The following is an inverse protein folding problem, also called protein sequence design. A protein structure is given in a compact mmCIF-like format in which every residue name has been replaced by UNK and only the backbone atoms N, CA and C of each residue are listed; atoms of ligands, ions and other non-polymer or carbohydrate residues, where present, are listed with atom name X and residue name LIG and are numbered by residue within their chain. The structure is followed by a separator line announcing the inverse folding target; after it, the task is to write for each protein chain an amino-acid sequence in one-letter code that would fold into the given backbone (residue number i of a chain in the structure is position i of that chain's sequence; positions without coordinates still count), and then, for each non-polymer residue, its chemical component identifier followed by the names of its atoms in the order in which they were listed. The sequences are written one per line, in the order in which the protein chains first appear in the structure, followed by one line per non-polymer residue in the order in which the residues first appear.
data_IF_979026604667
#
_entry.id   IF_979026604667
#
_cell.length_a   1.000
_cell.length_b   1.000
_cell.length_c   1.000
_cell.angle_alpha   90.00
_cell.angle_beta   90.00
_cell.angle_gamma   90.00
#
_symmetry.space_group_name_H-M   'P 1'
#
loop_
_entity.id
_entity.type
_entity.pdbx_description
1 polymer ?
#
# COMPACT_ATOMS: atom_id res chain seq x y z
N UNK A 1 -9.14 -12.27 14.53
CA UNK A 1 -9.85 -11.67 13.48
C UNK A 1 -9.94 -12.81 12.54
N UNK A 2 -11.04 -13.43 11.76
CA UNK A 2 -10.77 -14.24 11.15
C UNK A 2 -10.08 -13.51 10.06
N UNK A 3 -9.32 -14.32 9.26
CA UNK A 3 -8.18 -14.59 8.21
C UNK A 3 -9.42 -14.37 6.54
N UNK A 4 -9.41 -13.20 6.33
CA UNK A 4 -10.65 -13.10 4.87
C UNK A 4 -9.53 -13.47 3.62
N UNK A 5 -10.06 -14.80 3.17
CA UNK A 5 -9.26 -15.03 1.98
C UNK A 5 -9.36 -14.37 1.08
N UNK A 6 -10.44 -13.63 0.66
CA UNK A 6 -10.45 -12.49 -0.39
C UNK A 6 -10.24 -11.42 0.10
N UNK A 7 -9.84 -10.91 1.13
CA UNK A 7 -9.83 -9.44 0.94
C UNK A 7 -8.04 -9.50 1.70
N UNK A 8 -7.49 -8.87 0.90
CA UNK A 8 -5.81 -9.02 1.13
C UNK A 8 -5.29 -7.60 1.42
N UNK A 9 -4.09 -7.09 2.41
CA UNK A 9 -3.86 -5.93 2.30
C UNK A 9 -2.28 -6.06 1.39
N UNK A 10 -1.88 -5.03 0.15
CA UNK A 10 -0.77 -5.46 -0.22
C UNK A 10 -0.15 -4.86 0.40
N UNK A 11 1.55 -6.07 0.25
CA UNK A 11 2.64 -5.88 1.33
C UNK A 11 3.89 -4.68 0.29
N UNK A 12 2.88 -3.79 -0.76
CA UNK A 12 4.08 -3.18 -1.11
C UNK A 12 3.07 -1.67 -1.36
N UNK A 13 2.03 -1.74 -1.15
CA UNK A 13 1.28 -0.88 -1.54
C UNK A 13 0.62 -0.15 0.00
N UNK A 14 0.64 -0.84 0.50
CA UNK A 14 -0.16 -1.05 2.00
C UNK A 14 -1.89 -0.33 1.54
N UNK A 15 -2.23 -1.13 0.28
CA UNK A 15 -3.34 -0.75 -0.30
C UNK A 15 -5.05 -2.05 0.10
N UNK A 16 -5.84 -1.80 0.46
CA UNK A 16 -6.39 -3.23 0.21
C UNK A 16 -6.71 -3.54 -1.07
N UNK A 17 -6.89 -4.86 -1.01
CA UNK A 17 -7.07 -5.36 -2.70
C UNK A 17 -8.16 -6.44 -2.35
N UNK A 18 -9.04 -6.36 -3.12
CA UNK A 18 -10.31 -7.44 -3.16
C UNK A 18 -10.17 -8.74 -4.26
N UNK A 19 -10.19 -9.89 -3.53
CA UNK A 19 -10.00 -10.88 -4.98
C UNK A 19 -11.78 -10.75 -5.31
N UNK A 20 -11.93 -11.44 -6.99
CA UNK A 20 -12.81 -11.86 -7.81
C UNK A 20 -13.88 -13.06 -6.97
N UNK A 21 -15.49 -12.99 -6.74
CA UNK A 21 -15.96 -14.15 -5.99
C UNK A 21 -15.50 -15.35 -7.20
N UNK A 22 -15.03 -16.40 -6.28
CA UNK A 22 -15.06 -17.81 -6.56
C UNK A 22 -12.87 -17.91 -7.59
N UNK A 23 -12.32 -16.93 -7.13
CA UNK A 23 -11.38 -16.55 -7.93
C UNK A 23 -10.25 -17.06 -6.38
N UNK A 24 -9.49 -18.34 -6.41
CA UNK A 24 -8.57 -18.66 -5.56
C UNK A 24 -7.06 -18.29 -5.73
N UNK A 25 -6.96 -17.62 -6.86
CA UNK A 25 -5.39 -17.17 -7.45
C UNK A 25 -4.87 -16.03 -7.13
N UNK A 26 -4.53 -16.21 -5.96
CA UNK A 26 -3.46 -15.22 -5.44
C UNK A 26 -2.33 -14.15 -5.89
N UNK A 27 -1.91 -14.71 -7.39
CA UNK A 27 -1.01 -14.27 -7.82
C UNK A 27 -1.55 -12.78 -8.53
N UNK A 28 -2.98 -12.77 -9.00
CA UNK A 28 -3.48 -11.64 -9.16
C UNK A 28 -3.50 -10.47 -8.12
N UNK A 29 -3.27 -10.80 -6.68
CA UNK A 29 -3.60 -9.52 -5.48
C UNK A 29 -1.61 -9.47 -5.45
N UNK A 30 -0.67 -10.00 -6.14
CA UNK A 30 0.41 -9.29 -5.89
C UNK A 30 0.56 -9.00 -7.26
N UNK A 31 0.72 -8.72 -8.41
CA UNK A 31 -0.22 -7.83 -9.58
C UNK A 31 -0.36 -6.54 -9.37
N UNK A 32 -1.51 -6.74 -8.77
CA UNK A 32 -2.23 -5.66 -8.63
C UNK A 32 -1.11 -5.15 -7.62
N UNK A 33 -1.05 -5.06 -5.96
CA UNK A 33 0.10 -4.62 -5.45
C UNK A 33 1.46 -4.27 -6.10
N UNK A 34 2.32 -4.83 -7.31
CA UNK A 34 2.97 -4.34 -7.77
C UNK A 34 3.03 -3.36 -8.47
N UNK A 35 1.46 -3.21 -9.42
CA UNK A 35 1.07 -2.23 -10.07
C UNK A 35 0.69 -1.06 -9.45
N UNK A 36 0.35 -1.12 -8.30
CA UNK A 36 -0.38 0.22 -7.14
C UNK A 36 1.02 0.89 -6.64
N UNK A 37 1.81 -0.08 -6.53
CA UNK A 37 3.38 0.72 -5.98
C UNK A 37 3.85 0.79 -7.34
N UNK A 38 3.05 1.01 -8.37
CA UNK A 38 3.85 1.83 -9.55
C UNK A 38 5.08 1.03 -10.42
N UNK A 39 4.97 -0.14 -10.18
CA UNK A 39 5.53 -1.03 -11.11
C UNK A 39 4.64 -1.42 -12.51
N UNK A 40 5.10 -1.31 -13.43
CA UNK A 40 3.59 -1.18 -14.53
C UNK A 40 4.06 -1.76 -15.40
N UNK A 41 5.21 -3.11 -15.38
CA UNK A 41 5.25 -4.34 -15.59
C UNK A 41 5.73 -5.18 -14.49
N UNK A 42 6.57 -6.27 -15.15
CA UNK A 42 7.18 -7.22 -14.19
C UNK A 42 7.87 -6.70 -13.27
N UNK A 43 8.14 -6.80 -12.18
CA UNK A 43 9.06 -6.35 -10.65
C UNK A 43 10.42 -6.91 -11.72
N UNK A 44 11.35 -6.42 -11.62
CA UNK A 44 12.77 -6.73 -11.83
C UNK A 44 13.37 -8.06 -10.82
N UNK A 45 14.05 -9.36 -11.38
CA UNK A 45 14.11 -10.42 -10.56
C UNK A 45 15.16 -9.82 -9.63
N UNK A 46 16.06 -8.99 -9.57
CA UNK A 46 17.45 -8.59 -9.07
C UNK A 46 16.62 -7.44 -7.72
N UNK A 47 16.17 -6.95 -8.04
CA UNK A 47 14.79 -6.32 -7.11
C UNK A 47 14.03 -7.28 -6.24
N UNK A 48 13.36 -7.97 -6.95
CA UNK A 48 12.65 -9.44 -5.47
C UNK A 48 14.20 -9.45 -4.65
N UNK A 49 15.50 -9.87 -5.85
CA UNK A 49 16.38 -10.88 -4.47
C UNK A 49 16.68 -9.70 -3.84
N UNK A 50 16.98 -8.52 -4.01
CA UNK A 50 17.51 -7.46 -2.83
C UNK A 50 16.18 -7.16 -2.09
N UNK A 51 14.98 -6.84 -2.20
CA UNK A 51 14.31 -6.69 -1.27
C UNK A 51 14.21 -8.00 -0.05
N UNK A 52 14.23 -9.31 -0.42
CA UNK A 52 14.62 -10.18 0.51
C UNK A 52 15.86 -10.44 1.51
N UNK A 53 17.14 -9.20 0.96
CA UNK A 53 18.01 -9.46 1.90
C UNK A 53 17.36 -8.02 2.70
N UNK A 54 16.52 -7.60 2.39
CA UNK A 54 15.71 -6.87 2.91
C UNK A 54 16.62 -5.96 4.12
N UNK A 55 16.44 -6.47 5.61
CA UNK A 55 17.28 -5.69 6.66
C UNK A 55 18.60 -5.83 6.78
N UNK A 56 18.87 -6.99 6.48
CA UNK A 56 20.59 -7.27 5.55
C UNK A 56 21.42 -6.27 4.57
N UNK A 57 20.70 -5.70 4.56
CA UNK A 57 20.84 -4.55 2.92
C UNK A 57 21.79 -3.51 4.24
N UNK A 58 21.10 -3.12 5.22
CA UNK A 58 22.11 -2.22 6.60
C UNK A 58 23.19 -2.66 6.86
N UNK A 59 23.16 -3.92 7.17
CA UNK A 59 24.60 -4.34 7.39
C UNK A 59 25.66 -4.21 6.43
N UNK A 60 25.27 -4.99 4.96
CA UNK A 60 25.85 -4.80 3.93
C UNK A 60 26.72 -3.60 3.97
N UNK A 61 25.56 -2.58 4.16
CA UNK A 61 26.12 -0.85 3.41
C UNK A 61 27.20 -0.16 4.58
N UNK A 62 26.71 -0.89 5.87
CA UNK A 62 27.35 -0.20 7.59
C UNK A 62 28.79 -1.56 7.10
N UNK A 63 29.11 -2.39 6.56
CA UNK A 63 30.06 -3.18 6.69
C UNK A 63 30.95 -2.94 5.71
N UNK A 64 30.37 -2.04 4.35
CA UNK A 64 30.87 -1.60 2.93
C UNK A 64 31.55 -0.03 3.37
N UNK A 65 30.54 0.37 4.39
CA UNK A 65 31.06 2.16 4.52
C UNK A 65 32.72 1.71 5.78
N UNK A 66 32.72 0.95 6.29
CA UNK A 66 33.54 0.76 7.46
C UNK A 66 34.92 0.48 6.90
N UNK A 67 34.77 -0.67 5.62
CA UNK A 67 36.20 -1.02 4.82
C UNK A 67 36.71 0.05 4.00
N UNK A 68 35.64 0.84 3.63
CA UNK A 68 36.20 2.13 2.84
C UNK A 68 36.68 2.92 3.59
N UNK A 69 36.47 3.31 4.37
CA UNK A 69 36.52 4.47 5.77
C UNK A 69 37.90 4.19 6.12
N UNK A 70 38.18 2.38 6.48
CA UNK A 70 39.31 1.47 7.11
C UNK A 70 40.45 2.18 6.08
N UNK A 71 40.16 1.61 4.92
CA UNK A 71 41.28 1.54 3.56
C UNK A 71 41.70 3.14 3.37
N UNK A 72 40.76 3.81 2.61
CA UNK A 72 40.74 5.25 2.45
C UNK A 72 41.52 6.43 3.73
N UNK A 73 40.62 6.33 4.53
CA UNK A 73 40.41 7.62 5.23
C UNK A 73 42.21 8.06 6.05
N UNK A 74 42.53 9.16 6.23
CA UNK A 74 44.04 9.74 6.52
C UNK A 74 44.15 9.55 8.42
N UNK A 75 42.64 9.51 8.87
CA UNK A 75 42.25 9.73 9.93
C UNK A 75 42.97 9.19 11.34
N UNK A 76 42.77 9.12 12.39
CA UNK A 76 42.68 8.34 13.62
C UNK A 76 41.52 7.15 13.76
N UNK A 77 42.47 6.08 13.99
CA UNK A 77 41.44 4.68 14.14
C UNK A 77 40.10 4.92 14.47
N UNK A 78 40.14 5.75 16.14
CA UNK A 78 38.58 5.69 16.03
C UNK A 78 37.47 7.01 15.04
N UNK A 79 38.47 7.69 14.76
CA UNK A 79 37.42 8.83 13.42
C UNK A 79 36.97 7.85 12.28
N UNK A 80 37.81 6.85 12.11
CA UNK A 80 37.72 6.02 10.56
C UNK A 80 36.49 5.41 10.91
N UNK A 81 36.61 4.46 12.21
CA UNK A 81 35.66 3.66 12.51
C UNK A 81 34.02 4.94 12.34
N UNK A 82 34.58 5.32 13.53
CA UNK A 82 33.00 6.33 13.79
C UNK A 82 32.41 6.94 12.35
N UNK A 83 33.50 7.12 11.33
CA UNK A 83 32.97 7.52 9.67
C UNK A 83 32.33 6.91 8.97
N UNK A 84 32.94 5.44 9.14
CA UNK A 84 32.48 4.32 8.04
C UNK A 84 31.16 3.50 8.73
N UNK A 85 30.85 4.09 10.13
CA UNK A 85 29.63 3.39 10.41
C UNK A 85 28.57 4.78 10.10
N UNK A 86 28.93 5.64 10.32
CA UNK A 86 27.82 6.94 9.34
C UNK A 86 27.75 7.13 8.10
N UNK A 87 28.55 6.40 7.19
CA UNK A 87 28.68 6.51 5.97
C UNK A 87 27.49 5.26 5.62
N UNK A 88 27.77 4.10 6.02
CA UNK A 88 26.99 3.18 6.06
C UNK A 88 25.60 3.49 6.19
N UNK A 89 25.38 3.76 7.60
CA UNK A 89 24.33 4.18 7.94
C UNK A 89 23.26 5.00 7.38
N UNK A 90 23.48 6.22 6.71
CA UNK A 90 23.38 6.97 5.80
C UNK A 90 22.77 6.15 4.52
N UNK A 91 24.05 5.98 3.82
CA UNK A 91 24.28 4.89 2.06
C UNK A 91 23.02 3.95 2.41
N UNK A 92 22.71 3.32 3.26
CA UNK A 92 21.38 2.76 3.36
C UNK A 92 20.27 2.87 2.63
N UNK A 93 19.95 4.02 3.32
CA UNK A 93 18.15 4.25 2.73
C UNK A 93 18.28 5.30 1.57
N UNK A 94 19.79 5.70 0.68
CA UNK A 94 20.14 6.29 -0.21
C UNK A 94 20.48 5.19 -1.32
N UNK A 95 21.13 4.04 -1.34
CA UNK A 95 20.94 3.20 -2.19
C UNK A 95 19.83 2.62 -2.22
N UNK A 96 18.93 2.27 -1.13
CA UNK A 96 17.41 1.56 -1.04
C UNK A 96 16.70 2.28 -2.01
N UNK A 97 16.80 4.17 -1.99
CA UNK A 97 15.88 4.47 -3.00
C UNK A 97 15.93 4.73 -3.92
N UNK A 98 17.78 4.34 -4.24
CA UNK A 98 17.91 4.56 -6.22
C UNK A 98 17.49 2.93 -6.66
N UNK A 99 17.99 2.10 -5.67
CA UNK A 99 17.52 1.11 -6.34
C UNK A 99 16.31 0.76 -6.78
N UNK A 100 15.25 1.22 -5.94
CA UNK A 100 13.65 1.56 -6.38
C UNK A 100 13.29 2.12 -7.24
N UNK A 101 14.25 3.16 -7.65
CA UNK A 101 14.04 4.02 -8.45
C UNK A 101 14.55 3.21 -10.03
N UNK A 102 15.79 2.92 -9.81
CA UNK A 102 15.99 1.87 -10.87
C UNK A 102 14.78 0.73 -11.50
N UNK A 103 14.52 -0.07 -10.95
CA UNK A 103 13.63 -1.07 -10.81
C UNK A 103 12.35 -0.28 -10.75
N UNK A 104 11.65 0.62 -10.62
CA UNK A 104 10.74 1.35 -11.11
C UNK A 104 10.85 1.60 -12.84
N UNK A 105 11.86 2.14 -13.16
CA UNK A 105 12.34 2.61 -14.61
C UNK A 105 12.21 1.85 -15.48
N UNK A 106 13.03 0.55 -14.90
CA UNK A 106 13.45 -0.57 -15.87
C UNK A 106 11.94 -1.14 -15.97
N UNK A 107 11.16 -1.46 -15.09
CA UNK A 107 9.67 -1.85 -15.42
C UNK A 107 8.56 -1.20 -15.84
N UNK A 108 8.95 0.15 -16.31
CA UNK A 108 8.46 0.99 -17.02
C UNK A 108 9.34 1.20 -18.80
N UNK A 109 10.52 -0.07 -18.80
CA UNK A 109 11.56 0.42 -19.70
C UNK A 109 11.08 -0.93 -20.60
N UNK A 110 10.30 -2.08 -19.83
CA UNK A 110 10.18 -3.45 -20.20
C UNK A 110 8.52 -3.36 -20.79
N UNK A 111 8.01 -2.72 -20.59
CA UNK A 111 6.40 -2.82 -20.87
C UNK A 111 5.55 -1.83 -21.63
N UNK A 112 4.94 -1.33 -22.33
CA UNK A 112 4.09 -0.68 -22.65
C UNK A 112 2.77 -0.01 -21.98
N UNK A 113 2.57 -1.27 -21.26
CA UNK A 113 1.27 -1.10 -20.22
C UNK A 113 1.50 -0.55 -19.41
N UNK A 114 0.71 1.31 -18.80
CA UNK A 114 0.76 1.84 -17.86
C UNK A 114 0.40 1.06 -17.00
N UNK A 115 0.18 1.70 -15.64
CA UNK A 115 -0.44 1.23 -14.23
C UNK A 115 -1.63 0.95 -14.72
N UNK A 116 -2.25 2.05 -15.50
CA UNK A 116 -4.04 1.23 -15.09
C UNK A 116 -4.51 0.63 -16.49
N UNK A 117 -3.71 0.17 -17.09
CA UNK A 117 -3.42 -1.21 -18.13
C UNK A 117 -3.32 -2.03 -17.82
N UNK A 118 -2.35 -2.30 -16.68
CA UNK A 118 -1.88 -3.23 -15.74
C UNK A 118 -3.20 -3.64 -14.62
N UNK A 119 -3.88 -2.95 -14.36
CA UNK A 119 -5.03 -2.70 -13.45
C UNK A 119 -6.00 -3.41 -14.35
N UNK A 120 -6.20 -2.71 -15.12
CA UNK A 120 -7.12 -3.39 -16.50
C UNK A 120 -6.81 -4.68 -16.98
N UNK A 121 -6.08 -4.84 -16.68
CA UNK A 121 -5.79 -6.67 -17.58
C UNK A 121 -6.35 -7.53 -16.05
N UNK A 122 -6.33 -7.10 -15.09
CA UNK A 122 -6.79 -8.03 -13.22
C UNK A 122 -7.85 -7.59 -13.30
N UNK A 123 -8.38 -6.66 -13.77
CA UNK A 123 -9.75 -6.21 -13.11
C UNK A 123 -10.88 -7.22 -12.92
N UNK A 124 -10.71 -8.10 -14.02
CA UNK A 124 -11.97 -9.42 -13.88
C UNK A 124 -11.38 -10.47 -12.76
N UNK A 125 -9.83 -10.13 -11.95
CA UNK A 125 -9.31 -11.18 -10.81
C UNK A 125 -9.18 -10.66 -9.11
N UNK A 126 -8.55 -9.43 -9.68
CA UNK A 126 -8.68 -8.32 -8.81
C UNK A 126 -8.65 -7.37 -8.73
N UNK A 127 -9.04 -6.54 -7.62
CA UNK A 127 -9.38 -5.13 -7.73
C UNK A 127 -8.45 -4.18 -6.22
N UNK A 128 -8.38 -2.97 -6.70
CA UNK A 128 -7.61 -2.56 -5.36
C UNK A 128 -9.50 -1.99 -4.49
N UNK A 129 -9.79 -1.78 -3.56
CA UNK A 129 -10.61 -1.24 -2.59
C UNK A 129 -10.09 0.28 -2.12
N UNK A 130 -11.04 0.70 -1.33
CA UNK A 130 -10.65 2.03 -0.50
C UNK A 130 -10.58 1.22 0.79
N UNK A 131 -9.70 1.79 1.83
CA UNK A 131 -9.28 1.39 3.04
C UNK A 131 -10.78 1.40 4.06
N UNK A 132 -12.15 2.50 3.52
CA UNK A 132 -13.17 2.36 4.33
C UNK A 132 -14.09 1.14 3.94
N UNK A 133 -13.49 0.53 2.14
CA UNK A 133 -14.32 -0.47 2.26
C UNK A 133 -13.85 -1.60 3.31
N UNK A 134 -12.64 -1.66 3.04
CA UNK A 134 -12.32 -2.78 4.38
C UNK A 134 -12.33 -2.58 5.46
N UNK A 135 -12.58 -1.37 6.17
CA UNK A 135 -12.96 -1.17 7.46
C UNK A 135 -14.80 -1.87 7.52
N UNK A 136 -15.08 -1.36 7.25
CA UNK A 136 -16.86 -1.79 6.76
C UNK A 136 -16.66 -2.91 6.67
N UNK A 137 -15.80 -4.01 5.94
CA UNK A 137 -16.35 -5.06 5.77
C UNK A 137 -16.09 -5.91 7.16
N UNK A 138 -14.96 -5.59 7.67
CA UNK A 138 -14.09 -5.95 8.60
C UNK A 138 -15.46 -5.76 9.98
N UNK A 139 -15.75 -4.69 10.12
CA UNK A 139 -17.03 -4.45 11.27
C UNK A 139 -18.21 -5.04 10.68
N UNK A 140 -18.46 -5.44 9.53
CA UNK A 140 -19.94 -6.41 9.45
C UNK A 140 -19.77 -7.77 9.97
N UNK A 141 -18.60 -8.49 9.41
CA UNK A 141 -18.20 -9.63 9.45
C UNK A 141 -17.69 -10.48 10.89
N UNK A 142 -16.66 -9.06 11.49
CA UNK A 142 -16.97 -9.23 12.70
C UNK A 142 -18.29 -9.29 13.83
N UNK A 143 -19.45 -8.90 13.53
CA UNK A 143 -20.83 -9.25 13.99
C UNK A 143 -21.57 -9.89 13.64
N UNK A 144 -21.35 -10.51 12.37
CA UNK A 144 -21.95 -11.31 11.51
C UNK A 144 -21.11 -12.05 10.70
N UNK A 145 -20.55 -13.21 11.06
CA UNK A 145 -19.75 -14.05 10.07
C UNK A 145 -20.66 -14.74 8.98
N UNK A 146 -21.70 -15.02 9.06
CA UNK A 146 -22.66 -15.62 7.91
C UNK A 146 -23.12 -15.10 6.66
N UNK A 147 -22.58 -13.59 6.99
CA UNK A 147 -22.75 -12.71 6.02
C UNK A 147 -21.27 -12.68 4.97
N UNK A 148 -20.43 -13.01 5.35
CA UNK A 148 -18.93 -12.88 4.64
C UNK A 148 -19.45 -13.27 2.87
N UNK A 149 -20.33 -14.52 2.44
CA UNK A 149 -20.55 -14.51 0.68
C UNK A 149 -21.28 -13.40 0.52
N UNK A 150 -22.39 -12.80 0.76
CA UNK A 150 -22.76 -11.66 0.47
C UNK A 150 -21.42 -10.09 0.07
N UNK A 151 -21.36 -10.26 1.70
CA UNK A 151 -20.41 -8.80 1.52
C UNK A 151 -19.29 -9.16 0.89
N UNK A 152 -18.50 -10.39 0.46
CA UNK A 152 -17.92 -10.56 -0.49
C UNK A 152 -17.97 -9.99 -2.06
N UNK A 153 -19.29 -10.27 -1.97
CA UNK A 153 -20.02 -9.91 -3.06
C UNK A 153 -20.16 -8.33 -3.82
N UNK A 154 -20.97 -8.25 -2.66
CA UNK A 154 -20.86 -6.15 -2.37
C UNK A 154 -19.60 -5.53 -2.47
N UNK A 155 -18.30 -6.22 -1.51
CA UNK A 155 -17.31 -5.27 -1.77
C UNK A 155 -16.75 -5.22 -3.21
N UNK A 156 -16.92 -6.29 -3.95
CA UNK A 156 -16.69 -6.56 -5.33
C UNK A 156 -17.34 -5.78 -5.92
N UNK A 157 -18.13 -5.74 -5.53
CA UNK A 157 -19.42 -4.74 -6.83
C UNK A 157 -19.19 -3.31 -6.54
N UNK A 158 -18.77 -2.69 -5.11
CA UNK A 158 -18.74 -1.74 -4.70
C UNK A 158 -17.65 -1.13 -5.38
N UNK A 159 -16.46 -1.96 -6.10
CA UNK A 159 -15.62 -1.17 -6.64
C UNK A 159 -16.17 -0.39 -8.53
N UNK A 160 -17.34 -0.37 -8.99
CA UNK A 160 -17.98 -0.24 -10.11
C UNK A 160 -19.09 0.32 -9.89
N UNK A 161 -20.05 -0.28 -8.78
CA UNK A 161 -20.75 -0.37 -9.15
C UNK A 161 -21.51 0.82 -7.22
N UNK A 162 -22.08 2.14 -7.93
CA UNK A 162 -22.54 2.39 -6.50
C UNK A 162 -23.76 1.99 -5.46
N UNK A 163 -24.48 1.69 -6.49
CA UNK A 163 -25.89 1.02 -5.36
C UNK A 163 -24.98 0.26 -4.21
N UNK A 164 -24.33 -0.97 -4.91
CA UNK A 164 -23.67 -2.00 -4.32
C UNK A 164 -22.68 -1.42 -3.04
N UNK A 165 -22.06 -0.45 -3.02
CA UNK A 165 -21.42 0.70 -2.41
C UNK A 165 -22.33 1.11 -0.93
N UNK A 166 -23.48 1.61 -1.80
CA UNK A 166 -24.51 1.98 -0.51
C UNK A 166 -25.13 0.88 0.63
N UNK A 167 -25.18 -0.36 -0.41
CA UNK A 167 -25.69 -1.85 0.44
C UNK A 167 -25.06 -1.92 1.09
N UNK A 168 -23.52 -2.00 1.27
CA UNK A 168 -21.99 -2.19 1.98
C UNK A 168 -22.53 -1.43 3.36
N UNK A 169 -22.58 0.21 2.99
CA UNK A 169 -22.22 1.30 3.88
C UNK A 169 -23.86 0.92 4.80
N UNK A 170 -25.07 0.32 4.16
CA UNK A 170 -26.04 0.04 5.10
C UNK A 170 -25.93 -0.94 6.17
N UNK A 171 -25.76 -1.89 5.74
CA UNK A 171 -25.16 -3.31 6.56
C UNK A 171 -24.08 -2.62 7.54
N UNK A 172 -22.82 -1.49 7.14
CA UNK A 172 -22.22 -1.35 8.25
C UNK A 172 -22.89 -0.67 9.69
N UNK A 173 -23.48 0.35 8.71
CA UNK A 173 -24.14 1.47 9.94
C UNK A 173 -25.09 0.59 10.87
N UNK A 174 -25.72 -0.59 10.40
CA UNK A 174 -26.62 -1.75 11.23
C UNK A 174 -25.52 -2.56 11.79
N UNK A 175 -24.34 -2.64 11.42
CA UNK A 175 -23.50 -3.56 12.09
C UNK A 175 -22.55 -2.45 13.41
N UNK A 176 -22.48 -1.29 13.21
CA UNK A 176 -21.41 -0.59 14.28
C UNK A 176 -22.11 0.97 14.00
N UNK A 177 -23.38 1.03 14.67
CA UNK A 177 -23.98 2.53 14.76
C UNK A 177 -23.36 3.88 14.94
N UNK A 178 -22.32 3.22 16.04
CA UNK A 178 -21.32 4.35 16.86
C UNK A 178 -20.46 4.57 15.77
N UNK A 179 -19.56 3.73 15.22
CA UNK A 179 -18.97 4.08 14.10
C UNK A 179 -19.50 5.29 13.22
N UNK A 180 -20.63 4.77 12.64
CA UNK A 180 -22.03 5.71 11.46
C UNK A 180 -21.77 6.88 12.36
N UNK A 181 -22.43 7.09 13.20
CA UNK A 181 -22.35 8.48 14.16
C UNK A 181 -21.09 9.25 14.11
N UNK A 182 -20.07 8.73 14.92
CA UNK A 182 -18.21 9.20 14.55
C UNK A 182 -18.15 10.00 13.36
N UNK A 183 -18.53 8.72 12.17
CA UNK A 183 -18.43 9.04 10.78
C UNK A 183 -19.27 10.47 10.14
N UNK A 184 -20.16 10.40 10.57
CA UNK A 184 -21.22 11.64 10.34
C UNK A 184 -20.58 13.05 10.71
N UNK A 185 -20.32 12.83 12.09
CA UNK A 185 -19.96 13.56 12.75
C UNK A 185 -18.54 14.32 11.96
N UNK A 186 -17.54 13.49 11.70
CA UNK A 186 -16.45 14.12 11.39
C UNK A 186 -16.72 15.38 10.22
N UNK A 187 -17.54 14.68 9.12
CA UNK A 187 -18.08 15.11 8.29
C UNK A 187 -18.84 16.44 7.96
N UNK A 188 -19.77 16.94 9.48
CA UNK A 188 -20.16 17.99 9.71
C UNK A 188 -18.86 19.05 10.25
N UNK A 189 -18.00 18.32 10.55
CA UNK A 189 -16.95 19.32 11.21
C UNK A 189 -16.12 19.70 9.93
N UNK A 190 -16.08 18.95 9.18
CA UNK A 190 -15.13 19.23 8.06
C UNK A 190 -15.94 20.67 7.06
N UNK A 191 -17.30 20.33 6.97
CA UNK A 191 -18.18 20.96 6.01
C UNK A 191 -18.19 22.36 7.36
N UNK A 192 -18.13 22.28 8.30
CA UNK A 192 -17.93 23.52 8.70
C UNK A 192 -16.82 24.25 8.56
N UNK A 193 -15.37 23.53 8.71
CA UNK A 193 -14.21 24.22 8.47
C UNK A 193 -14.14 24.46 6.97
N UNK A 194 -14.79 23.92 5.59
CA UNK A 194 -14.79 24.13 4.64
C UNK A 194 -15.57 25.95 4.41
N UNK A 195 -16.69 25.68 5.17
CA UNK A 195 -17.51 27.04 5.17
C UNK A 195 -16.50 28.33 5.66
N UNK A 196 -16.03 28.27 6.82
CA UNK A 196 -15.07 29.32 7.73
C UNK A 196 -14.04 29.26 6.39
N UNK A 197 -13.16 28.28 5.62
CA UNK A 197 -12.33 29.18 4.93
C UNK A 197 -12.91 29.93 4.22
N UNK A 198 -13.54 29.79 3.26
CA UNK A 198 -14.55 29.89 2.09
C UNK A 198 -14.66 31.16 2.40
N UNK A 199 -15.72 31.78 3.76
CA UNK A 199 -15.44 33.03 4.19
C UNK A 199 -14.56 33.97 4.42
N UNK A 200 -13.25 33.21 4.68
CA UNK A 200 -12.28 34.13 4.74
C UNK A 200 -11.33 34.16 3.74
N UNK A 201 -11.64 33.93 2.74
CA UNK A 201 -11.22 34.17 1.26
C UNK A 201 -11.58 35.16 0.55
N UNK A 202 -13.30 35.61 0.90
CA UNK A 202 -13.98 36.32 0.30
C UNK A 202 -13.77 37.57 0.82
N UNK A 203 -13.04 37.70 1.86
CA UNK A 203 -12.08 38.80 2.74
C UNK A 203 -11.63 40.12 2.42
N UNK A 204 -10.50 39.11 1.09
CA UNK A 204 -9.38 39.64 0.96
C UNK A 204 -9.26 40.10 -0.50
#
# INVERSE_FOLDING_TARGET
MAQLDWLHVGVRSDKPIVTAPGVTDTGAVTQVDDALDGFSGKVPGWFKALEKIGYWWYAICVIAGLAFSLALSPAEMAWKIAAGLTIGLVAAPVTSGLLRLLAKAQARAGGESGTERALAVLADRARPVSGETKFEVEAVLAKDPSLEHRVHQLAWRATEDPAARKELESLWEMADPAAAAARAAKFAELDAKIASLKQNQGKK
#
